data_IF_939116316571
#
_entry.id   IF_939116316571
#
_cell.length_a   1.000
_cell.length_b   1.000
_cell.length_c   1.000
_cell.angle_alpha   90.00
_cell.angle_beta   90.00
_cell.angle_gamma   90.00
#
_symmetry.space_group_name_H-M   'P 1'
#
loop_
_entity.id
_entity.type
_entity.pdbx_description
1 polymer ?
#
# COMPACT_ATOMS: atom_id res chain seq x y z
N UNK A 1 8.42 1.50 -11.76
CA UNK A 1 7.72 0.46 -11.25
C UNK A 1 8.21 -0.47 -9.98
N UNK A 2 9.41 -0.34 -9.38
CA UNK A 2 9.48 -0.96 -7.94
C UNK A 2 9.95 -0.14 -6.81
N UNK A 3 9.90 1.63 -7.45
CA UNK A 3 10.30 2.02 -6.37
C UNK A 3 9.22 2.58 -5.51
N UNK A 4 8.28 2.95 -5.39
CA UNK A 4 6.91 2.91 -5.06
C UNK A 4 6.42 1.63 -3.94
N UNK A 5 6.58 0.57 -4.58
CA UNK A 5 6.33 -0.73 -4.06
C UNK A 5 7.20 -0.88 -2.43
N UNK A 6 8.73 -0.47 -2.46
CA UNK A 6 9.75 -0.66 -1.53
C UNK A 6 9.50 0.26 -0.20
N UNK A 7 9.29 1.90 -1.01
CA UNK A 7 9.09 2.59 0.39
C UNK A 7 7.75 2.31 1.21
N UNK A 8 6.74 2.06 0.44
CA UNK A 8 5.23 1.70 1.15
C UNK A 8 5.44 0.92 2.35
N UNK A 9 6.60 -0.50 1.96
CA UNK A 9 6.47 -1.07 2.89
C UNK A 9 7.84 -0.98 4.20
N UNK A 10 8.40 -0.09 3.94
CA UNK A 10 9.11 0.72 5.10
C UNK A 10 8.32 1.63 6.24
N UNK A 11 7.24 2.14 5.61
CA UNK A 11 6.92 3.31 6.42
C UNK A 11 5.62 2.45 7.13
N UNK A 12 4.88 1.29 7.02
CA UNK A 12 4.18 0.67 7.72
C UNK A 12 4.55 -0.61 8.60
N UNK A 13 6.00 -0.71 8.67
CA UNK A 13 6.40 -2.18 9.43
C UNK A 13 7.26 -1.71 10.59
N UNK A 14 7.08 -1.91 12.02
CA UNK A 14 7.67 -1.70 12.53
C UNK A 14 8.89 -2.57 13.50
N UNK A 15 9.95 -2.59 13.09
CA UNK A 15 10.90 -3.82 13.76
C UNK A 15 11.22 -3.92 15.16
N UNK A 16 10.85 -4.95 15.04
CA UNK A 16 11.25 -5.42 16.99
C UNK A 16 12.57 -5.83 16.78
N UNK A 17 13.37 -5.99 17.23
CA UNK A 17 14.86 -6.48 17.37
C UNK A 17 14.79 -7.57 18.65
N UNK A 18 13.50 -8.58 18.82
CA UNK A 18 13.91 -9.65 19.60
C UNK A 18 13.70 -11.10 18.88
N UNK A 19 14.61 -12.44 19.29
CA UNK A 19 14.48 -13.40 18.23
C UNK A 19 12.75 -14.05 18.01
N UNK A 20 12.37 -14.30 16.76
CA UNK A 20 11.21 -14.74 16.21
C UNK A 20 11.02 -13.32 15.74
N UNK A 21 10.92 -13.10 14.32
CA UNK A 21 11.02 -12.76 13.34
C UNK A 21 9.09 -12.23 12.98
N UNK A 22 8.72 -11.57 13.97
CA UNK A 22 7.03 -11.48 13.77
C UNK A 22 7.12 -9.78 13.44
N UNK A 23 6.67 -9.45 12.22
CA UNK A 23 6.14 -8.34 12.16
C UNK A 23 5.02 -7.67 11.90
N UNK A 24 4.40 -7.01 12.48
CA UNK A 24 3.21 -6.32 12.81
C UNK A 24 2.90 -5.27 11.70
N UNK A 25 1.65 -5.24 11.50
CA UNK A 25 1.22 -4.13 10.84
C UNK A 25 1.06 -2.98 11.50
N UNK A 26 1.07 -1.48 11.25
CA UNK A 26 0.84 -0.75 12.20
C UNK A 26 -0.38 0.12 11.66
N UNK A 27 -1.30 -0.27 10.44
CA UNK A 27 -2.57 0.18 10.35
C UNK A 27 -3.53 0.12 11.25
N UNK A 28 -3.93 1.57 11.18
CA UNK A 28 -5.43 1.80 12.41
C UNK A 28 -6.29 0.44 11.47
N UNK A 29 -6.91 -0.28 12.81
CA UNK A 29 -8.14 -1.46 12.70
C UNK A 29 -6.97 -2.26 12.00
N UNK A 30 -5.99 -2.50 12.27
CA UNK A 30 -5.14 -4.06 11.47
C UNK A 30 -4.67 -5.08 12.44
N UNK A 31 -5.25 -5.83 12.54
CA UNK A 31 -5.05 -6.90 14.13
C UNK A 31 -3.69 -7.63 12.82
N UNK A 32 -3.27 -7.66 11.67
CA UNK A 32 -2.18 -8.79 10.80
C UNK A 32 -1.34 -8.91 11.43
N UNK A 33 -1.08 -10.40 11.90
CA UNK A 33 0.30 -10.42 12.05
C UNK A 33 1.04 -11.20 11.31
N UNK A 34 2.05 -11.06 10.61
CA UNK A 34 2.48 -11.71 9.73
C UNK A 34 4.13 -12.19 9.48
N UNK A 35 4.49 -13.34 9.74
CA UNK A 35 5.86 -14.24 9.88
C UNK A 35 6.78 -13.98 8.78
N UNK A 36 6.46 -13.65 7.65
CA UNK A 36 6.99 -13.77 6.57
C UNK A 36 7.36 -12.28 5.94
N UNK A 37 7.93 -11.99 5.23
CA UNK A 37 8.45 -10.32 4.31
C UNK A 37 7.24 -10.34 3.50
N UNK A 38 7.55 -11.26 2.32
CA UNK A 38 6.93 -11.63 1.32
C UNK A 38 4.90 -11.78 1.78
N UNK A 39 4.92 -12.76 2.57
CA UNK A 39 3.10 -12.08 3.11
C UNK A 39 2.77 -10.71 3.40
N UNK A 40 3.66 -9.85 4.23
CA UNK A 40 3.40 -7.98 4.76
C UNK A 40 3.42 -7.36 3.54
N UNK A 41 4.10 -7.65 2.27
CA UNK A 41 4.41 -6.89 0.71
C UNK A 41 3.44 -7.26 0.48
N UNK A 42 2.62 -8.18 0.35
CA UNK A 42 1.58 -9.01 -0.17
C UNK A 42 -0.04 -7.64 0.75
N UNK A 43 -0.09 -8.63 2.24
CA UNK A 43 -0.91 -7.16 3.02
C UNK A 43 -1.14 -5.95 3.11
N UNK A 44 0.42 -5.02 2.80
CA UNK A 44 0.02 -4.17 2.29
C UNK A 44 -0.74 -3.23 1.27
N UNK A 45 -0.98 -4.15 0.52
CA UNK A 45 -1.91 -3.75 -0.87
C UNK A 45 -3.56 -3.77 -0.29
N UNK A 46 -3.77 -4.15 0.37
CA UNK A 46 -4.98 -4.16 0.86
C UNK A 46 -5.08 -2.84 1.70
N UNK A 47 -4.30 -2.17 2.27
CA UNK A 47 -4.52 -0.99 2.90
C UNK A 47 -3.85 0.52 2.37
N UNK A 48 -3.22 -0.06 1.43
CA UNK A 48 -2.74 0.91 -0.33
C UNK A 48 -3.12 0.42 -0.90
N UNK A 49 -4.84 0.96 -1.41
CA UNK A 49 -4.72 0.45 -2.89
C UNK A 49 -3.63 1.04 -3.81
N UNK A 50 -3.55 0.11 -4.40
CA UNK A 50 -2.21 0.30 -5.12
C UNK A 50 -3.18 0.90 -6.60
N UNK A 51 -3.34 2.16 -6.90
CA UNK A 51 -4.30 2.92 -7.70
C UNK A 51 -3.20 4.20 -8.45
N UNK A 52 -2.37 3.14 -9.45
CA UNK A 52 -0.39 3.59 -9.97
C UNK A 52 -1.41 5.04 -11.00
N UNK A 53 -2.73 5.54 -10.90
CA UNK A 53 -3.52 6.22 -12.03
C UNK A 53 -4.47 7.25 -10.95
N UNK A 54 -3.43 8.57 -10.33
CA UNK A 54 -4.25 9.58 -9.85
C UNK A 54 -4.26 10.44 -10.56
N UNK A 55 -5.86 11.21 -10.47
CA UNK A 55 -6.22 12.69 -10.94
C UNK A 55 -4.90 13.86 -10.11
N UNK A 56 -4.30 14.54 -11.17
CA UNK A 56 -3.94 15.56 -10.99
C UNK A 56 -4.73 16.52 -10.43
N UNK A 57 -5.63 17.21 -10.54
CA UNK A 57 -6.41 17.76 -10.37
C UNK A 57 -7.63 17.75 -8.89
N UNK A 58 -7.45 16.71 -8.43
CA UNK A 58 -8.09 16.18 -7.61
C UNK A 58 -7.62 15.09 -6.48
N UNK A 59 -6.50 14.49 -6.86
CA UNK A 59 -5.37 13.53 -6.16
C UNK A 59 -6.08 12.09 -5.92
N UNK A 60 -7.46 12.02 -6.69
CA UNK A 60 -8.13 10.86 -6.80
C UNK A 60 -7.79 10.04 -7.40
N UNK A 61 -7.35 8.38 -6.44
CA UNK A 61 -6.33 7.57 -7.23
C UNK A 61 -7.74 6.29 -7.82
N UNK A 62 -6.98 5.66 -8.81
CA UNK A 62 -7.89 4.74 -9.67
C UNK A 62 -6.85 3.97 -10.18
N UNK A 63 -7.86 2.45 -9.91
CA UNK A 63 -6.98 1.53 -10.53
C UNK A 63 -6.46 1.24 -11.82
N UNK A 64 -7.10 1.55 -12.70
CA UNK A 64 -7.21 1.58 -14.09
C UNK A 64 -7.66 2.68 -14.92
N UNK A 65 -6.50 3.00 -16.00
CA UNK A 65 -6.18 3.96 -17.17
C UNK A 65 -7.36 4.80 -17.16
N UNK A 66 -8.50 3.50 -17.31
CA UNK A 66 -9.41 4.00 -18.43
C UNK A 66 -10.35 4.95 -17.33
N UNK A 67 -10.58 4.29 -15.88
CA UNK A 67 -11.34 4.83 -14.86
C UNK A 67 -10.79 6.10 -14.63
N UNK A 68 -9.75 6.24 -14.56
CA UNK A 68 -9.09 7.67 -14.57
C UNK A 68 -9.16 8.37 -16.05
N UNK A 69 -9.22 8.19 -17.10
CA UNK A 69 -9.64 9.08 -18.51
C UNK A 69 -11.00 9.15 -18.55
N UNK A 70 -11.82 8.45 -18.11
CA UNK A 70 -13.57 8.84 -17.19
C UNK A 70 -13.58 10.00 -16.76
N UNK A 71 -12.71 9.99 -15.25
CA UNK A 71 -12.71 10.90 -14.66
C UNK A 71 -12.20 12.07 -15.01
N UNK A 72 -11.61 12.25 -15.61
CA UNK A 72 -10.72 13.70 -16.31
C UNK A 72 -11.61 14.17 -16.81
N UNK A 73 -12.74 13.44 -17.55
CA UNK A 73 -13.67 14.34 -18.24
C UNK A 73 -14.88 15.08 -17.54
N UNK A 74 -15.03 14.83 -16.15
CA UNK A 74 -15.98 15.25 -15.12
C UNK A 74 -15.15 16.91 -14.59
N UNK A 75 -13.90 16.87 -14.59
CA UNK A 75 -12.99 17.79 -14.39
C UNK A 75 -13.57 19.07 -15.71
#
# INVERSE_FOLDING_TARGET
MKALYHHLCDQHIGRKSTGNLTLKCHWKNCDTVCVKRDHITSHLRVHTPLKPHSCEVCGKAFKRPQDLKKHEKIH
#
